data_IF_488499853300
#
_entry.id   IF_488499853300
#
_cell.length_a   1.000
_cell.length_b   1.000
_cell.length_c   1.000
_cell.angle_alpha   90.00
_cell.angle_beta   90.00
_cell.angle_gamma   90.00
#
_symmetry.space_group_name_H-M   'P 1'
#
loop_
_entity.id
_entity.type
_entity.pdbx_description
1 polymer ?
#
# COMPACT_ATOMS: atom_id res chain seq x y z
N UNK A 1 20.87 24.54 -1.81
CA UNK A 1 21.38 23.62 -1.17
C UNK A 1 20.71 23.72 0.01
N UNK A 2 20.14 22.15 0.43
CA UNK A 2 19.71 21.64 1.91
C UNK A 2 18.65 22.40 2.48
N UNK A 3 17.62 21.75 2.77
CA UNK A 3 16.67 21.62 4.33
C UNK A 3 16.26 20.35 4.32
N UNK A 4 16.71 19.33 4.77
CA UNK A 4 16.47 18.12 5.38
C UNK A 4 16.70 18.38 6.81
N UNK A 5 15.24 18.61 7.09
CA UNK A 5 15.01 19.04 8.51
C UNK A 5 14.40 17.97 9.68
N UNK A 6 15.07 17.44 11.01
CA UNK A 6 15.57 16.33 12.02
C UNK A 6 13.78 15.48 11.54
N UNK A 7 12.81 16.09 11.52
CA UNK A 7 11.18 15.39 11.45
C UNK A 7 10.63 14.90 10.96
N UNK A 8 11.57 14.50 9.57
CA UNK A 8 11.40 13.61 8.37
C UNK A 8 12.03 11.98 8.93
N UNK A 9 12.59 12.29 9.99
CA UNK A 9 13.36 10.97 10.42
C UNK A 9 12.26 10.54 11.87
N UNK A 10 11.32 10.65 11.76
CA UNK A 10 10.57 10.61 13.26
C UNK A 10 9.75 8.95 13.04
N UNK A 11 10.19 7.87 13.37
CA UNK A 11 9.48 6.71 13.55
C UNK A 11 7.76 6.92 13.28
N UNK A 12 7.32 6.34 12.92
CA UNK A 12 5.88 6.17 12.10
C UNK A 12 4.67 5.56 12.83
N UNK A 13 5.85 4.34 13.08
CA UNK A 13 5.24 2.97 14.23
C UNK A 13 6.38 3.04 14.85
N UNK A 14 5.77 1.45 16.11
CA UNK A 14 7.09 0.63 17.19
C UNK A 14 7.71 0.13 15.61
N UNK A 15 7.26 -0.69 14.64
CA UNK A 15 8.22 -1.29 13.58
C UNK A 15 9.41 -0.45 13.15
N UNK A 16 8.84 0.73 12.37
CA UNK A 16 10.09 1.73 11.90
C UNK A 16 11.02 2.12 13.27
N UNK A 17 10.31 1.87 14.54
CA UNK A 17 11.62 2.47 15.58
C UNK A 17 12.32 1.60 15.93
N UNK A 18 12.27 0.39 16.19
CA UNK A 18 12.81 -0.94 16.29
C UNK A 18 13.48 -1.70 15.53
N UNK A 19 13.92 -0.72 13.87
CA UNK A 19 14.65 -1.12 12.88
C UNK A 19 15.46 0.33 12.99
N UNK A 20 15.14 1.59 13.14
CA UNK A 20 16.13 2.32 13.54
C UNK A 20 16.89 2.26 14.73
N UNK A 21 16.54 1.64 15.97
CA UNK A 21 17.45 1.12 17.21
C UNK A 21 18.25 0.03 16.46
N UNK A 22 18.25 -0.86 15.88
CA UNK A 22 18.51 -1.82 15.24
C UNK A 22 19.52 -1.54 14.13
N UNK A 23 19.92 -0.61 13.71
CA UNK A 23 20.67 0.09 12.42
C UNK A 23 21.80 1.01 13.68
N UNK A 24 21.44 1.57 14.34
CA UNK A 24 21.97 1.87 15.39
C UNK A 24 22.97 1.18 16.11
N UNK A 25 22.06 0.00 16.63
CA UNK A 25 22.87 -1.03 17.38
C UNK A 25 23.98 -2.11 16.70
N UNK A 26 24.52 -1.71 15.54
CA UNK A 26 25.36 -1.95 14.69
C UNK A 26 24.94 -3.72 14.32
N UNK A 27 23.75 -4.07 14.45
CA UNK A 27 23.32 -5.58 14.83
C UNK A 27 23.87 -6.37 12.92
N UNK A 28 23.51 -5.66 12.33
CA UNK A 28 23.71 -6.22 11.07
C UNK A 28 24.47 -6.61 10.03
N UNK A 29 25.16 -7.80 10.01
CA UNK A 29 26.06 -8.50 9.50
C UNK A 29 25.89 -8.58 7.74
N UNK A 30 26.66 -8.50 7.02
CA UNK A 30 26.22 -9.27 6.00
C UNK A 30 26.26 -10.39 5.26
N UNK A 31 25.59 -10.69 4.64
CA UNK A 31 25.43 -12.32 4.30
C UNK A 31 26.74 -12.80 3.67
N UNK A 32 27.01 -13.73 3.53
CA UNK A 32 28.09 -14.42 2.72
C UNK A 32 28.01 -14.12 1.55
N UNK A 33 26.84 -14.04 0.74
CA UNK A 33 27.04 -14.35 -0.75
C UNK A 33 26.41 -12.79 -1.26
N UNK A 34 26.63 -11.66 -0.63
CA UNK A 34 26.21 -10.56 -1.27
C UNK A 34 25.70 -9.90 -1.97
N UNK A 35 26.36 -10.46 -2.97
CA UNK A 35 26.07 -10.25 -4.50
C UNK A 35 25.25 -10.93 -5.41
N UNK A 36 25.28 -12.10 -4.71
CA UNK A 36 23.83 -13.22 -5.15
C UNK A 36 22.89 -12.64 -4.63
N UNK A 37 22.45 -12.56 -3.65
CA UNK A 37 21.05 -11.73 -2.56
C UNK A 37 20.84 -10.58 -3.55
N UNK A 38 21.79 -9.76 -3.19
CA UNK A 38 21.52 -8.52 -4.00
C UNK A 38 21.07 -8.88 -5.43
N UNK A 39 21.66 -9.56 -6.10
CA UNK A 39 21.15 -10.00 -7.66
C UNK A 39 19.60 -9.83 -7.72
N UNK A 40 19.30 -11.21 -6.60
CA UNK A 40 18.31 -12.49 -6.23
C UNK A 40 17.10 -11.02 -5.72
N UNK A 41 17.43 -10.53 -4.90
CA UNK A 41 16.43 -9.09 -4.37
C UNK A 41 15.95 -7.93 -5.42
N UNK A 42 16.86 -7.97 -6.34
CA UNK A 42 16.88 -6.75 -7.27
C UNK A 42 15.82 -7.57 -8.42
N UNK A 43 15.86 -8.81 -8.71
CA UNK A 43 15.27 -9.56 -9.50
C UNK A 43 14.15 -9.99 -9.10
N UNK A 44 13.89 -10.25 -8.06
CA UNK A 44 12.48 -10.19 -7.36
C UNK A 44 11.72 -9.18 -7.36
N UNK A 45 12.37 -8.11 -6.88
CA UNK A 45 11.81 -6.56 -7.16
C UNK A 45 11.52 -6.56 -8.05
N UNK A 46 12.32 -6.12 -9.68
CA UNK A 46 11.76 -6.19 -10.72
C UNK A 46 10.72 -7.15 -11.58
N UNK A 47 10.55 -8.20 -11.05
CA UNK A 47 9.51 -9.16 -11.15
C UNK A 47 8.17 -8.66 -10.77
N UNK A 48 8.57 -8.23 -9.53
CA UNK A 48 7.03 -8.01 -9.29
C UNK A 48 6.82 -6.86 -9.22
N UNK A 49 7.53 -5.95 -9.65
CA UNK A 49 6.88 -4.29 -10.72
C UNK A 49 7.00 -4.12 -12.01
N UNK A 50 6.99 -5.45 -12.94
CA UNK A 50 6.68 -5.54 -14.30
C UNK A 50 5.18 -5.94 -14.08
N UNK A 51 4.77 -4.95 -14.49
CA UNK A 51 2.76 -4.98 -15.21
C UNK A 51 2.82 -5.53 -16.89
N UNK A 52 2.78 -6.50 -16.67
CA UNK A 52 2.47 -8.00 -17.88
C UNK A 52 1.32 -7.90 -18.12
N UNK A 53 0.16 -7.82 -17.66
CA UNK A 53 -1.03 -8.21 -18.10
C UNK A 53 -1.95 -6.58 -18.20
N UNK A 54 -2.42 -6.40 -18.92
CA UNK A 54 -3.34 -4.97 -19.51
C UNK A 54 -4.80 -5.69 -19.54
N UNK A 55 -5.78 -4.35 -18.28
CA UNK A 55 -7.01 -4.62 -18.61
C UNK A 55 -7.72 -3.44 -19.16
N UNK A 56 -8.91 -3.52 -19.88
CA UNK A 56 -9.65 -2.60 -19.97
C UNK A 56 -10.81 -2.80 -19.25
N UNK A 57 -10.95 -1.39 -18.52
CA UNK A 57 -11.96 -1.06 -17.72
C UNK A 57 -13.42 0.18 -18.35
N UNK A 58 -14.27 -0.24 -18.25
CA UNK A 58 -15.18 1.25 -18.31
C UNK A 58 -15.72 1.51 -16.96
N UNK A 59 -15.61 2.87 -17.10
CA UNK A 59 -16.20 3.69 -16.03
C UNK A 59 -17.24 4.77 -16.12
N UNK A 60 -17.88 5.03 -15.60
CA UNK A 60 -19.03 5.75 -15.79
C UNK A 60 -17.97 7.44 -15.80
N UNK A 61 -18.20 8.58 -16.30
CA UNK A 61 -17.56 9.86 -16.38
C UNK A 61 -17.13 10.53 -15.11
N UNK A 62 -18.11 10.25 -14.24
CA UNK A 62 -18.31 10.95 -13.09
C UNK A 62 -17.00 10.31 -12.18
N UNK A 63 -17.15 8.66 -12.28
CA UNK A 63 -16.22 8.34 -11.17
C UNK A 63 -14.22 8.30 -12.11
N UNK A 64 -14.77 8.85 -13.24
CA UNK A 64 -13.07 9.19 -13.98
C UNK A 64 -12.82 10.25 -14.37
N UNK A 65 -13.80 10.88 -13.51
CA UNK A 65 -12.97 12.55 -13.84
C UNK A 65 -13.06 12.41 -11.87
N UNK A 66 -13.46 11.92 -10.88
CA UNK A 66 -13.35 11.71 -9.37
C UNK A 66 -11.80 11.15 -9.39
N UNK A 67 -11.60 9.80 -10.18
CA UNK A 67 -9.97 9.23 -10.01
C UNK A 67 -9.18 10.56 -10.31
N UNK A 68 -9.37 11.02 -11.83
CA UNK A 68 -8.62 12.21 -11.89
C UNK A 68 -7.93 13.38 -11.25
N UNK A 69 -9.01 13.82 -10.07
CA UNK A 69 -8.77 14.75 -9.61
C UNK A 69 -7.96 14.73 -8.46
N UNK A 70 -8.21 13.07 -7.53
CA UNK A 70 -7.70 12.51 -7.04
C UNK A 70 -6.04 12.30 -7.09
N UNK A 71 -5.97 12.02 -8.42
CA UNK A 71 -4.52 11.15 -8.94
C UNK A 71 -4.14 12.38 -9.33
N UNK A 72 -3.98 13.95 -9.29
CA UNK A 72 -3.82 15.32 -9.53
C UNK A 72 -3.57 15.55 -8.01
N UNK A 73 -3.96 15.50 -7.08
CA UNK A 73 -4.16 15.77 -5.60
C UNK A 73 -2.70 14.73 -5.17
N UNK A 74 -2.64 13.54 -5.11
CA UNK A 74 -1.89 12.67 -4.96
C UNK A 74 -0.63 13.47 -5.55
N UNK A 75 -0.17 13.58 -7.11
CA UNK A 75 0.80 14.32 -7.74
C UNK A 75 1.35 12.90 -8.73
N UNK A 76 -0.05 12.07 -8.99
CA UNK A 76 0.64 10.81 -9.72
C UNK A 76 -0.59 10.70 -11.25
N UNK A 77 0.33 10.09 -11.73
CA UNK A 77 -1.08 9.88 -13.10
C UNK A 77 -2.34 8.89 -12.65
N UNK A 78 -3.26 9.13 -13.09
CA UNK A 78 -4.94 8.41 -12.70
C UNK A 78 -4.22 6.92 -12.95
N UNK A 79 -3.90 6.13 -13.80
CA UNK A 79 -3.55 4.53 -13.97
C UNK A 79 -2.96 4.50 -13.12
N UNK A 80 -1.81 4.63 -12.14
CA UNK A 80 -0.81 4.70 -11.18
C UNK A 80 -1.83 4.76 -10.03
N UNK A 81 -2.79 5.40 -9.83
CA UNK A 81 -3.40 5.80 -8.71
C UNK A 81 -4.45 4.36 -8.78
N UNK A 82 -4.99 4.14 -10.04
CA UNK A 82 -6.09 2.98 -9.90
C UNK A 82 -5.07 1.74 -9.84
N UNK A 83 -3.98 1.60 -10.08
CA UNK A 83 -2.93 0.26 -9.97
C UNK A 83 -2.89 0.48 -8.73
N UNK A 84 -2.47 1.28 -7.97
CA UNK A 84 -2.30 1.70 -6.39
C UNK A 84 -3.65 0.70 -5.58
N UNK A 85 -4.73 1.37 -6.01
CA UNK A 85 -5.66 0.85 -4.99
C UNK A 85 -6.27 -0.66 -5.72
N UNK A 86 -5.81 -1.58 -6.84
CA UNK A 86 -5.98 -2.27 -6.87
C UNK A 86 -5.16 -3.81 -5.91
N UNK A 87 -3.67 -2.78 -6.07
CA UNK A 87 -2.79 -3.62 -5.00
C UNK A 87 -3.28 -3.49 -4.04
N UNK A 88 -3.46 -2.36 -3.11
CA UNK A 88 -3.57 -2.27 -1.62
C UNK A 88 -5.41 -3.26 -1.25
N UNK A 89 -5.83 -3.11 -2.50
CA UNK A 89 -7.44 -4.12 -2.18
C UNK A 89 -6.98 -5.51 -1.85
N UNK A 90 -5.92 -5.90 -2.82
CA UNK A 90 -5.48 -7.45 -3.13
C UNK A 90 -4.87 -7.61 -1.95
N UNK A 91 -4.07 -7.16 -1.29
CA UNK A 91 -3.52 -7.11 0.46
C UNK A 91 -4.20 -7.03 1.44
N UNK A 92 -5.57 -6.59 1.21
CA UNK A 92 -6.61 -5.80 2.34
C UNK A 92 -6.21 -4.87 3.46
N UNK A 93 -5.19 -3.95 2.53
CA UNK A 93 -4.78 -2.81 3.42
C UNK A 93 -6.11 -1.78 2.71
N UNK A 94 -7.04 -1.96 1.65
CA UNK A 94 -8.24 -1.04 1.88
C UNK A 94 -9.08 -1.96 2.49
N UNK A 95 -9.96 -1.32 2.99
CA UNK A 95 -11.18 -2.01 3.85
C UNK A 95 -11.89 -1.03 3.28
N UNK A 96 -13.21 -1.87 2.91
CA UNK A 96 -14.50 -1.08 2.46
C UNK A 96 -15.06 -0.36 3.60
N UNK A 97 -15.76 0.67 3.59
CA UNK A 97 -15.75 1.23 4.38
C UNK A 97 -17.22 0.73 4.41
N UNK A 98 -17.99 -0.02 5.39
CA UNK A 98 -19.17 -0.04 5.68
C UNK A 98 -19.84 1.23 6.62
N UNK A 99 -21.19 1.76 6.03
CA UNK A 99 -21.88 2.34 6.89
C UNK A 99 -22.32 1.90 8.32
N UNK A 100 -21.80 2.48 9.26
CA UNK A 100 -22.51 1.65 10.78
C UNK A 100 -23.74 1.33 10.57
N UNK A 101 -24.98 2.14 9.95
CA UNK A 101 -26.48 1.94 9.66
C UNK A 101 -26.21 0.14 8.83
N UNK A 102 -25.45 -0.25 8.15
CA UNK A 102 -25.78 -1.45 7.33
C UNK A 102 -25.42 -2.50 8.43
N UNK A 103 -24.26 -2.73 9.25
CA UNK A 103 -24.16 -3.69 10.37
C UNK A 103 -25.15 -3.76 11.44
N UNK A 104 -26.19 -3.05 11.67
CA UNK A 104 -27.48 -3.02 12.94
C UNK A 104 -28.67 -4.27 11.65
N UNK A 105 -28.37 -4.54 10.36
CA UNK A 105 -29.98 -4.92 9.64
C UNK A 105 -29.09 -6.57 9.52
N UNK A 106 -27.64 -6.81 9.72
CA UNK A 106 -27.22 -8.10 9.57
C UNK A 106 -27.66 -9.17 11.07
N UNK A 107 -27.78 -8.28 12.23
CA UNK A 107 -27.57 -8.81 13.70
C UNK A 107 -28.65 -9.25 14.45
N UNK A 108 -30.10 -8.25 13.21
CA UNK A 108 -31.61 -8.61 13.60
C UNK A 108 -32.34 -9.39 12.80
N UNK A 109 -31.51 -10.30 11.86
CA UNK A 109 -32.16 -11.26 11.24
C UNK A 109 -32.09 -12.70 12.01
N UNK A 110 -31.76 -12.96 13.02
CA UNK A 110 -31.39 -14.24 13.54
C UNK A 110 -32.39 -14.42 14.71
N UNK A 111 -33.37 -14.58 14.96
CA UNK A 111 -34.16 -14.89 15.92
C UNK A 111 -36.01 -15.61 15.39
N UNK A 112 -35.21 -16.88 15.62
CA UNK A 112 -36.13 -18.00 15.60
C UNK A 112 -37.56 -18.04 14.63
N UNK A 113 -38.04 -19.32 14.22
CA UNK A 113 -38.43 -20.46 15.19
C UNK A 113 -38.18 -21.58 14.64
N UNK A 114 -37.83 -23.13 14.87
CA UNK A 114 -39.26 -24.25 15.18
C UNK A 114 -39.77 -24.16 14.22
#
# INVERSE_FOLDING_TARGET
MSRFTKKSFQPLDQEEKDLMESIEKEEWQPVKNLDQEKKAAIQTARNTLKKDKRINLRLSQKDYHQIQLRAIEEGIPYQTLIASIVHKYLNGLLLPKYHEEDIKKHDSGVKQKI
#
